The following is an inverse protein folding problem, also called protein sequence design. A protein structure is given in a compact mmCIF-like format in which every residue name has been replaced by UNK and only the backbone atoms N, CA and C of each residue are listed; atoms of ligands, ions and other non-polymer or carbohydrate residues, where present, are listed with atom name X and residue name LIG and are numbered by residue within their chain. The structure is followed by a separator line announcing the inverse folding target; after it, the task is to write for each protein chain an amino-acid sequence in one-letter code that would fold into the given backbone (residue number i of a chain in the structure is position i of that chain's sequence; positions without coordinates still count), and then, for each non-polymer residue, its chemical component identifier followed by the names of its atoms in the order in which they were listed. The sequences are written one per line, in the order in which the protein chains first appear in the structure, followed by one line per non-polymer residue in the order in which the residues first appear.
data_IF_638437427924
#
_entry.id   IF_638437427924
#
_cell.length_a   1.000
_cell.length_b   1.000
_cell.length_c   1.000
_cell.angle_alpha   90.00
_cell.angle_beta   90.00
_cell.angle_gamma   90.00
#
_symmetry.space_group_name_H-M   'P 1'
#
loop_
_entity.id
_entity.type
_entity.pdbx_description
1 polymer ?
#
# COMPACT_ATOMS: atom_id res chain seq x y z
N UNK A 1 -1.04 -6.50 -10.16
CA UNK A 1 -0.92 -8.05 -9.96
C UNK A 1 -1.40 -8.40 -8.57
N UNK A 2 -1.25 -9.48 -8.31
CA UNK A 2 -1.39 -9.51 -6.88
C UNK A 2 -0.25 -9.87 -5.78
N UNK A 3 -0.34 -9.09 -4.68
CA UNK A 3 1.21 -9.55 -4.06
C UNK A 3 1.07 -9.85 -2.80
N UNK A 4 1.07 -10.92 -2.24
CA UNK A 4 0.86 -11.91 -1.32
C UNK A 4 1.50 -11.38 0.24
N UNK A 5 1.57 -11.04 1.36
CA UNK A 5 2.03 -10.64 2.53
C UNK A 5 2.18 -11.66 3.49
N UNK A 6 3.08 -12.72 2.97
CA UNK A 6 3.23 -14.04 4.07
C UNK A 6 3.36 -13.90 5.63
N UNK A 7 4.15 -12.99 6.11
CA UNK A 7 4.84 -13.42 7.48
C UNK A 7 4.45 -12.45 8.00
N UNK A 8 4.00 -12.70 9.73
CA UNK A 8 3.70 -12.09 10.46
C UNK A 8 4.92 -10.78 11.13
N UNK A 9 4.37 -9.95 11.79
CA UNK A 9 4.86 -8.86 11.93
C UNK A 9 4.98 -8.37 14.06
N UNK A 10 6.00 -8.45 14.43
CA UNK A 10 6.49 -8.02 15.69
C UNK A 10 5.58 -6.84 16.49
N UNK A 11 5.68 -5.87 15.54
CA UNK A 11 5.17 -4.48 15.61
C UNK A 11 4.14 -4.05 14.67
N UNK A 12 2.81 -2.63 15.25
CA UNK A 12 3.06 -2.20 13.92
C UNK A 12 3.47 -1.40 13.16
N UNK A 13 4.83 -0.80 13.43
CA UNK A 13 5.53 -0.34 12.39
C UNK A 13 6.16 -1.10 11.42
N UNK A 14 6.68 -2.65 11.67
CA UNK A 14 7.37 -3.41 11.06
C UNK A 14 5.95 -3.92 10.39
N UNK A 15 4.80 -4.18 10.54
CA UNK A 15 3.75 -4.23 9.55
C UNK A 15 3.08 -3.52 8.67
N UNK A 16 3.39 -2.33 8.79
CA UNK A 16 3.40 -1.36 8.11
C UNK A 16 4.14 -1.01 6.92
N UNK A 17 5.54 -1.43 7.32
CA UNK A 17 6.44 -1.41 6.39
C UNK A 17 6.40 -2.47 5.56
N UNK A 18 6.09 -3.58 5.89
CA UNK A 18 5.10 -4.48 5.31
C UNK A 18 4.76 -4.76 4.01
N UNK A 19 3.01 -4.13 4.71
CA UNK A 19 2.22 -3.38 3.64
C UNK A 19 3.06 -2.82 2.27
N UNK A 20 3.72 -1.47 3.06
CA UNK A 20 4.12 -0.74 2.05
C UNK A 20 5.41 -1.54 1.50
N UNK A 21 5.98 -2.30 1.18
CA UNK A 21 7.00 -2.82 0.29
C UNK A 21 5.42 -3.78 -0.30
N UNK A 22 5.04 -4.27 0.13
CA UNK A 22 4.27 -5.13 -1.02
C UNK A 22 3.36 -4.42 -2.03
N UNK A 23 2.96 -2.87 -1.32
CA UNK A 23 2.29 -2.20 -2.09
C UNK A 23 3.66 -1.67 -3.15
N UNK A 24 4.52 -1.47 -2.97
CA UNK A 24 5.39 -1.00 -4.07
C UNK A 24 6.17 -2.28 -5.06
N UNK A 25 5.85 -3.30 -4.86
CA UNK A 25 6.12 -4.45 -5.20
C UNK A 25 5.57 -4.79 -6.46
N UNK A 26 4.17 -4.71 -6.20
CA UNK A 26 2.27 -5.06 -6.91
C UNK A 26 3.02 -3.47 -8.11
N UNK A 27 3.00 -2.42 -7.58
CA UNK A 27 2.82 -1.42 -8.45
C UNK A 27 4.69 -1.34 -9.96
N UNK A 28 5.45 -2.09 -8.93
CA UNK A 28 7.22 -2.47 -9.78
C UNK A 28 6.17 -3.45 -10.89
N UNK A 29 6.06 -4.70 -10.39
CA UNK A 29 5.58 -5.34 -11.17
C UNK A 29 4.08 -5.08 -12.54
N UNK A 30 3.36 -4.22 -11.95
CA UNK A 30 2.45 -3.88 -13.30
C UNK A 30 3.27 -2.30 -13.90
N UNK A 31 4.51 -2.09 -13.60
CA UNK A 31 4.93 -0.89 -14.34
C UNK A 31 6.44 -1.27 -15.29
N UNK A 32 6.76 -2.76 -15.03
CA UNK A 32 7.94 -3.40 -15.43
C UNK A 32 7.33 -3.47 -16.66
N UNK A 33 8.29 -3.32 -17.92
CA UNK A 33 8.36 -3.55 -19.14
C UNK A 33 9.27 -4.88 -19.60
N UNK A 34 9.22 -6.02 -20.22
CA UNK A 34 10.63 -6.61 -20.65
C UNK A 34 10.75 -6.22 -21.87
N UNK A 35 12.04 -5.16 -21.79
CA UNK A 35 12.73 -4.17 -22.86
C UNK A 35 14.14 -4.74 -22.89
N UNK A 36 14.33 -5.40 -23.75
CA UNK A 36 15.81 -5.43 -24.13
C UNK A 36 16.20 -3.85 -24.52
N UNK A 37 17.56 -4.00 -23.76
CA UNK A 37 17.87 -2.58 -23.95
C UNK A 37 19.04 -2.16 -25.10
N UNK A 38 18.50 -2.35 -26.12
CA UNK A 38 19.16 -2.35 -27.51
C UNK A 38 19.49 -0.73 -28.55
N UNK A 39 18.07 0.01 -28.05
CA UNK A 39 18.23 0.75 -28.65
C UNK A 39 17.51 2.05 -27.61
N UNK A 40 17.88 3.28 -27.83
CA UNK A 40 17.68 4.69 -27.13
C UNK A 40 16.53 5.36 -27.01
N UNK A 41 15.21 5.09 -27.75
CA UNK A 41 13.79 4.73 -27.20
C UNK A 41 13.72 3.79 -25.87
N UNK A 42 14.17 2.59 -26.08
CA UNK A 42 14.31 1.46 -24.85
C UNK A 42 14.71 2.30 -23.59
N UNK A 43 15.92 2.74 -24.12
CA UNK A 43 16.39 3.61 -22.63
C UNK A 43 15.64 4.49 -21.86
N UNK A 44 14.93 5.16 -22.70
CA UNK A 44 14.36 6.55 -22.27
C UNK A 44 12.87 5.87 -21.49
N UNK A 45 12.63 4.78 -22.59
CA UNK A 45 11.49 4.21 -21.47
C UNK A 45 11.61 3.84 -20.04
N UNK A 46 12.69 2.88 -20.07
CA UNK A 46 13.22 2.38 -18.73
C UNK A 46 13.87 3.61 -17.99
N UNK A 47 13.99 4.64 -18.19
CA UNK A 47 14.77 5.80 -17.59
C UNK A 47 13.33 6.05 -16.55
N UNK A 48 12.35 6.47 -17.82
CA UNK A 48 11.06 7.23 -17.84
C UNK A 48 10.25 6.29 -16.11
N UNK A 49 10.40 4.88 -16.39
CA UNK A 49 9.40 3.86 -15.47
C UNK A 49 10.54 4.14 -14.01
N UNK A 50 11.38 4.17 -14.10
CA UNK A 50 12.63 3.72 -13.01
C UNK A 50 11.95 5.21 -12.63
N UNK A 51 11.96 6.34 -12.65
CA UNK A 51 11.03 7.69 -12.08
C UNK A 51 9.95 7.25 -11.63
N UNK A 52 9.20 7.08 -12.63
CA UNK A 52 7.36 6.83 -11.90
C UNK A 52 7.72 5.95 -10.49
N UNK A 53 8.42 4.49 -10.64
CA UNK A 53 8.69 3.96 -9.66
C UNK A 53 8.85 4.33 -8.04
N UNK A 54 10.37 5.29 -8.55
CA UNK A 54 11.06 6.28 -7.30
C UNK A 54 9.87 6.93 -6.98
N UNK A 55 9.23 7.78 -7.58
CA UNK A 55 8.18 8.72 -7.42
C UNK A 55 7.03 8.11 -6.47
N UNK A 56 6.42 6.80 -7.15
CA UNK A 56 5.54 6.04 -6.30
C UNK A 56 5.92 6.08 -5.01
N UNK A 57 7.29 5.25 -4.58
CA UNK A 57 8.10 4.83 -3.24
C UNK A 57 8.37 6.17 -2.55
N UNK A 58 8.22 7.24 -3.60
CA UNK A 58 8.43 8.58 -1.82
C UNK A 58 7.32 8.88 -2.09
N UNK A 59 5.92 8.96 -2.88
CA UNK A 59 4.93 9.54 -2.47
C UNK A 59 3.76 8.59 -1.47
N UNK A 60 4.93 8.02 -0.47
CA UNK A 60 3.63 7.14 0.77
C UNK A 60 3.93 8.30 2.05
N UNK A 61 2.53 8.67 2.28
CA UNK A 61 2.60 9.01 3.73
C UNK A 61 1.61 8.08 4.98
N UNK A 62 2.40 7.92 5.55
CA UNK A 62 1.49 7.44 7.35
C UNK A 62 1.04 8.61 8.18
N UNK A 63 0.42 8.76 8.79
CA UNK A 63 -0.14 9.45 9.13
C UNK A 63 -0.76 8.81 10.78
N UNK A 64 -0.76 8.86 11.79
CA UNK A 64 -1.45 8.66 13.31
C UNK A 64 -2.45 9.59 13.81
N UNK A 65 -3.77 8.17 13.48
CA UNK A 65 -4.99 9.22 13.94
C UNK A 65 -5.00 8.55 15.51
N UNK A 66 -6.04 9.06 16.19
CA UNK A 66 -6.58 8.41 17.33
C UNK A 66 -6.73 7.03 17.60
N UNK A 67 -7.99 6.71 16.19
CA UNK A 67 -8.12 5.49 15.94
C UNK A 67 -7.67 4.91 14.83
N UNK A 68 -7.07 5.04 13.80
CA UNK A 68 -7.06 5.03 12.74
C UNK A 68 -5.45 5.37 11.95
N UNK A 69 -4.84 4.55 11.75
CA UNK A 69 -3.32 4.78 10.88
C UNK A 69 -3.88 4.51 9.47
N UNK A 70 -3.15 5.74 8.80
CA UNK A 70 -3.75 6.38 7.72
C UNK A 70 -2.70 6.14 6.36
N UNK A 71 -2.79 5.43 5.80
CA UNK A 71 -1.57 4.95 4.70
C UNK A 71 -2.24 5.79 3.02
N UNK A 72 -1.80 6.98 3.00
CA UNK A 72 -2.10 8.06 2.03
C UNK A 72 -0.86 7.86 0.56
N UNK A 73 -1.22 8.07 0.16
CA UNK A 73 -0.35 8.23 -1.39
C UNK A 73 -0.11 9.36 -2.17
N UNK A 74 0.43 10.25 -2.26
CA UNK A 74 0.74 11.38 -3.73
C UNK A 74 1.15 11.10 -4.89
N UNK A 75 0.93 11.47 -6.11
CA UNK A 75 0.89 11.11 -7.29
C UNK A 75 2.16 12.35 -7.96
N UNK A 76 2.56 11.74 -9.16
CA UNK A 76 4.16 13.11 -9.34
C UNK A 76 3.59 14.56 -9.89
N UNK A 77 1.83 14.29 -9.68
CA UNK A 77 1.12 16.06 -9.59
C UNK A 77 0.66 16.65 -8.71
N UNK A 78 1.17 15.86 -7.10
CA UNK A 78 0.41 16.29 -5.88
C UNK A 78 -0.60 15.68 -5.97
N UNK A 79 -1.33 14.95 -6.24
CA UNK A 79 -2.57 14.75 -6.71
C UNK A 79 -2.45 13.22 -4.89
N UNK A 80 -3.23 13.33 -4.05
CA UNK A 80 -3.79 12.94 -3.21
C UNK A 80 -4.49 11.92 -2.99
N UNK A 81 -4.44 10.47 -2.69
CA UNK A 81 -5.06 9.16 -2.90
C UNK A 81 -5.06 8.89 -1.51
N UNK A 82 -6.16 8.44 -0.46
CA UNK A 82 -6.44 7.41 0.74
C UNK A 82 -6.31 5.96 -0.30
N UNK A 83 -5.30 5.34 0.43
CA UNK A 83 -4.89 3.98 -0.02
C UNK A 83 -5.80 3.28 1.05
N UNK A 84 -5.59 3.21 2.49
CA UNK A 84 -5.97 1.97 3.54
C UNK A 84 -6.30 2.90 4.59
N UNK A 85 -6.86 2.47 5.94
CA UNK A 85 -6.74 2.41 7.14
C UNK A 85 -6.26 1.19 7.86
N UNK A 86 -5.46 1.43 8.87
CA UNK A 86 -4.69 0.42 9.99
C UNK A 86 -5.51 0.51 11.20
N UNK A 87 -6.10 -0.50 11.99
CA UNK A 87 -6.87 0.17 13.06
C UNK A 87 -5.43 -0.06 14.21
N UNK A 88 -5.41 1.44 15.05
CA UNK A 88 -4.74 1.62 15.98
C UNK A 88 -5.00 1.46 17.08
N UNK A 89 -5.78 1.08 17.44
CA UNK A 89 -6.30 1.06 18.72
C UNK A 89 -6.26 -0.47 19.21
N UNK A 90 -6.46 -1.30 20.40
CA UNK A 90 -7.16 -2.60 20.91
C UNK A 90 -8.59 -2.25 21.25
N UNK A 91 -9.10 -1.35 21.49
CA UNK A 91 -10.45 -1.01 22.07
C UNK A 91 -11.77 -0.37 20.69
N UNK A 92 -11.42 -1.25 19.33
CA UNK A 92 -12.26 -1.09 18.43
C UNK A 92 -13.36 -2.43 18.61
N UNK A 93 -14.66 -1.95 18.69
CA UNK A 93 -15.70 -3.03 19.12
C UNK A 93 -15.96 -3.80 17.90
N UNK A 94 -15.82 -3.66 16.67
CA UNK A 94 -16.07 -5.00 15.40
C UNK A 94 -14.27 -5.36 14.96
N UNK A 95 -13.52 -4.64 15.01
CA UNK A 95 -11.76 -5.11 14.21
C UNK A 95 -10.97 -4.93 15.46
N UNK A 96 -9.91 -5.55 15.38
CA UNK A 96 -8.56 -5.73 16.46
C UNK A 96 -7.70 -4.60 15.53
N UNK A 97 -7.05 -4.40 16.47
CA UNK A 97 -5.68 -3.94 16.22
C UNK A 97 -4.58 -4.45 14.74
N UNK A 98 -4.12 -3.67 14.14
CA UNK A 98 -3.39 -3.86 13.13
C UNK A 98 -4.58 -4.32 11.79
N UNK A 99 -5.85 -4.00 11.87
CA UNK A 99 -6.81 -4.90 10.93
C UNK A 99 -6.94 -3.62 9.69
N UNK A 100 -6.53 -4.38 8.39
CA UNK A 100 -6.48 -3.34 6.80
C UNK A 100 -7.67 -2.93 7.12
N UNK A 101 -8.44 -1.59 6.74
CA UNK A 101 -9.53 -1.53 6.41
C UNK A 101 -9.41 -0.53 4.88
N UNK A 102 -10.52 -0.66 4.14
CA UNK A 102 -10.25 0.38 2.92
C UNK A 102 -11.30 1.50 3.25
N UNK A 103 -10.95 2.44 2.27
CA UNK A 103 -10.98 3.67 2.87
C UNK A 103 -12.74 3.86 2.07
N UNK A 104 -13.36 4.59 3.15
CA UNK A 104 -14.78 4.73 2.24
C UNK A 104 -14.63 6.46 1.60
N UNK A 105 -13.97 7.48 2.55
CA UNK A 105 -13.64 8.53 2.20
C UNK A 105 -12.57 8.96 2.62
N UNK A 106 -11.71 10.33 2.88
CA UNK A 106 -10.39 10.81 3.15
C UNK A 106 -10.74 10.78 4.76
N UNK A 107 -11.73 10.73 5.42
CA UNK A 107 -11.63 10.87 6.73
C UNK A 107 -11.94 9.38 8.11
N UNK A 108 -12.27 8.07 6.90
CA UNK A 108 -13.09 6.94 7.55
C UNK A 108 -13.29 6.24 6.28
N UNK A 109 -12.48 4.52 6.92
CA UNK A 109 -12.52 3.17 6.25
C UNK A 109 -14.20 3.01 6.27
N UNK A 110 -14.43 1.76 5.07
CA UNK A 110 -15.31 1.50 4.95
C UNK A 110 -15.16 0.16 6.27
N UNK A 111 -16.71 -0.10 7.21
CA UNK A 111 -16.25 -1.06 8.10
C UNK A 111 -17.08 -2.16 8.15
N UNK A 112 -17.33 -2.28 6.87
CA UNK A 112 -17.72 -3.78 6.67
C UNK A 112 -17.20 -4.83 6.83
N UNK A 113 -15.91 -5.45 5.97
CA UNK A 113 -14.91 -6.17 6.66
C UNK A 113 -13.40 -6.29 6.73
N UNK A 114 -12.42 -6.27 7.37
CA UNK A 114 -11.22 -6.20 7.31
C UNK A 114 -10.58 -7.13 6.06
N UNK A 115 -9.77 -6.61 5.75
CA UNK A 115 -8.45 -6.90 4.28
C UNK A 115 -7.21 -7.95 4.82
N UNK A 116 -7.36 -8.34 5.67
CA UNK A 116 -6.23 -8.55 6.74
C UNK A 116 -6.09 -7.71 7.57
N UNK A 117 -4.57 -8.41 8.54
CA UNK A 117 -4.36 -7.67 9.70
C UNK A 117 -2.47 -7.65 9.43
N UNK A 118 -2.26 -6.76 9.34
CA UNK A 118 -0.85 -6.36 9.10
C UNK A 118 0.40 -7.23 10.46
N UNK A 119 -0.33 -7.54 11.51
CA UNK A 119 0.15 -8.23 12.69
C UNK A 119 0.59 -9.49 12.26
N UNK A 120 -0.46 -10.33 11.95
CA UNK A 120 -0.96 -11.60 11.42
C UNK A 120 -0.19 -12.17 9.98
N UNK A 121 0.06 -10.96 9.06
CA UNK A 121 0.32 -11.69 7.85
C UNK A 121 -0.98 -12.11 6.91
N UNK A 122 -0.20 -12.88 5.96
CA UNK A 122 -1.81 -14.09 5.39
C UNK A 122 -2.65 -12.96 4.62
N UNK A 123 -2.30 -11.79 4.40
CA UNK A 123 -3.38 -10.76 3.36
C UNK A 123 -2.76 -10.32 1.76
N UNK A 124 -3.33 -10.11 0.78
CA UNK A 124 -3.19 -9.68 -0.48
C UNK A 124 -2.93 -8.37 -0.30
N UNK A 125 -2.33 -7.76 -1.20
CA UNK A 125 -2.57 -6.51 -1.45
C UNK A 125 -2.50 -6.80 -3.52
N UNK A 126 -3.53 -5.57 -3.93
CA UNK A 126 -3.70 -5.91 -5.01
C UNK A 126 -4.19 -4.10 -5.67
N UNK A 127 -4.05 -4.06 -6.85
CA UNK A 127 -3.55 -2.70 -7.73
C UNK A 127 -3.07 -1.39 -5.74
N UNK A 128 -1.79 -1.83 -5.83
CA UNK A 128 -1.35 -0.53 -4.70
C UNK A 128 -1.89 -0.77 -3.36
N UNK A 129 -3.44 -1.52 -2.93
CA UNK A 129 -4.06 -1.63 -2.16
C UNK A 129 -4.68 -2.37 -1.55
N UNK A 130 -5.29 -2.13 -0.34
CA UNK A 130 -5.54 -3.42 0.00
C UNK A 130 -6.57 -4.15 -0.77
N UNK A 131 -7.53 -5.36 -0.52
CA UNK A 131 -8.73 -5.89 -1.51
C UNK A 131 -10.05 -5.30 -1.71
N UNK A 132 -10.67 -5.24 -2.65
CA UNK A 132 -12.09 -4.86 -2.96
C UNK A 132 -12.93 -6.03 -2.55
N UNK A 133 -13.88 -5.76 -1.76
CA UNK A 133 -15.18 -6.95 -1.65
C UNK A 133 -15.55 -6.90 -3.15
#
# INVERSE_FOLDING_TARGET
MTVYVKESSRSVLSGLSRMKAAMIEDYNRATSTPLNMHNDMEKSLVKSMARMQQEFVNGFEVTYGSKYIRIIKSDHYGHRSMVAFVVGVDTDKKFRKGDILKPAGWKAPARNKARGNILDGGYAINWTGPLYL
#
